data_IF_144451431578
#
_entry.id   IF_144451431578
#
_cell.length_a   1.000
_cell.length_b   1.000
_cell.length_c   1.000
_cell.angle_alpha   90.00
_cell.angle_beta   90.00
_cell.angle_gamma   90.00
#
_symmetry.space_group_name_H-M   'P 1'
#
loop_
_entity.id
_entity.type
_entity.pdbx_description
1 polymer ?
#
# COMPACT_ATOMS: atom_id res chain seq x y z
N UNK A 1 -18.84 39.36 -64.60
CA UNK A 1 -19.89 38.81 -63.59
C UNK A 1 -19.18 37.98 -62.85
N UNK A 2 -18.47 37.50 -61.93
CA UNK A 2 -19.48 38.14 -60.46
C UNK A 2 -17.98 38.25 -59.70
N UNK A 3 -16.81 39.49 -59.84
CA UNK A 3 -16.46 40.25 -58.17
C UNK A 3 -15.52 39.20 -56.77
N UNK A 4 -14.48 39.50 -56.89
CA UNK A 4 -14.23 40.21 -55.63
C UNK A 4 -13.34 38.91 -54.65
N UNK A 5 -12.05 39.11 -53.56
CA UNK A 5 -11.10 39.53 -53.11
C UNK A 5 -9.94 39.45 -52.79
N UNK A 6 -8.81 39.18 -53.57
CA UNK A 6 -7.66 39.91 -52.26
C UNK A 6 -7.02 39.39 -50.78
N UNK A 7 -5.62 38.97 -50.73
CA UNK A 7 -4.90 39.42 -49.67
C UNK A 7 -4.59 38.87 -48.77
N UNK A 8 -4.27 37.81 -48.01
CA UNK A 8 -3.17 38.68 -46.62
C UNK A 8 -2.42 37.29 -46.38
N UNK A 9 -0.95 37.66 -46.30
CA UNK A 9 -0.02 37.02 -45.61
C UNK A 9 -0.34 36.77 -43.92
N UNK A 10 0.70 35.58 -43.85
CA UNK A 10 1.57 35.74 -42.72
C UNK A 10 2.35 34.74 -41.83
N UNK A 11 3.75 34.45 -41.36
CA UNK A 11 4.42 33.46 -41.12
C UNK A 11 4.42 33.94 -39.28
N UNK A 12 5.14 33.20 -38.80
CA UNK A 12 5.53 33.22 -37.60
C UNK A 12 4.18 33.05 -36.26
N UNK A 13 4.17 32.59 -35.27
CA UNK A 13 5.32 32.19 -34.39
C UNK A 13 5.06 31.18 -33.39
N UNK A 14 5.75 30.27 -32.50
CA UNK A 14 5.66 29.29 -31.09
C UNK A 14 5.11 30.02 -30.20
N UNK A 15 4.56 29.37 -29.55
CA UNK A 15 3.80 30.18 -27.78
C UNK A 15 3.39 29.26 -27.33
N UNK A 16 4.02 28.40 -26.32
CA UNK A 16 3.39 27.50 -25.56
C UNK A 16 2.27 28.14 -24.45
N UNK A 17 0.82 27.78 -24.08
CA UNK A 17 0.29 27.77 -23.37
C UNK A 17 -1.02 26.95 -23.31
N UNK A 18 -0.76 26.39 -21.80
CA UNK A 18 -1.64 25.75 -21.19
C UNK A 18 -3.29 26.27 -20.87
N UNK A 19 -3.87 25.58 -21.32
CA UNK A 19 -5.46 25.45 -20.78
C UNK A 19 -6.19 24.66 -20.77
N UNK A 20 -6.87 24.12 -19.41
CA UNK A 20 -8.03 23.15 -19.69
C UNK A 20 -9.08 23.76 -19.81
N UNK A 21 -9.80 23.02 -20.45
CA UNK A 21 -10.98 22.28 -21.07
C UNK A 21 -11.73 21.14 -20.99
N UNK A 22 -12.28 21.21 -19.76
CA UNK A 22 -13.34 20.21 -19.58
C UNK A 22 -14.39 19.96 -20.84
N UNK A 23 -14.32 18.93 -21.23
CA UNK A 23 -15.38 19.11 -22.85
C UNK A 23 -16.40 17.52 -22.13
N UNK A 24 -17.43 18.15 -22.49
CA UNK A 24 -18.30 17.03 -22.00
C UNK A 24 -18.61 15.72 -23.26
N UNK A 25 -18.68 14.57 -22.94
CA UNK A 25 -18.68 13.45 -23.44
C UNK A 25 -20.35 13.39 -24.38
N UNK A 26 -20.39 14.20 -25.58
CA UNK A 26 -21.32 13.88 -26.20
C UNK A 26 -20.65 12.80 -27.66
N UNK A 27 -21.21 11.63 -27.39
CA UNK A 27 -21.14 10.12 -28.38
C UNK A 27 -21.75 10.72 -29.74
N UNK A 28 -20.63 11.08 -30.86
CA UNK A 28 -21.01 10.99 -31.71
C UNK A 28 -19.82 9.69 -32.82
N UNK A 29 -20.45 8.46 -33.13
CA UNK A 29 -20.06 7.80 -33.63
C UNK A 29 -19.76 8.14 -35.32
N UNK A 30 -18.50 8.11 -35.30
CA UNK A 30 -17.78 8.49 -36.62
C UNK A 30 -16.37 7.40 -36.57
N UNK A 31 -16.67 6.61 -37.62
CA UNK A 31 -15.01 6.12 -38.26
C UNK A 31 -14.31 6.84 -38.63
N UNK A 32 -13.26 7.54 -37.86
CA UNK A 32 -11.71 8.65 -38.13
C UNK A 32 -11.16 7.01 -38.66
N UNK A 33 -10.58 7.48 -39.74
CA UNK A 33 -9.00 6.63 -40.43
C UNK A 33 -8.13 7.21 -40.05
N UNK A 34 -7.28 7.33 -38.94
CA UNK A 34 -6.23 8.12 -38.75
C UNK A 34 -5.09 7.75 -39.36
N UNK A 35 -4.70 8.64 -40.60
CA UNK A 35 -4.02 8.50 -41.19
C UNK A 35 -2.64 9.85 -40.61
N UNK A 36 -2.05 9.11 -39.29
CA UNK A 36 -0.52 10.14 -38.82
C UNK A 36 -0.02 9.04 -38.25
N UNK A 37 1.27 8.14 -39.01
CA UNK A 37 2.26 7.33 -38.11
C UNK A 37 2.92 8.41 -37.60
N UNK A 38 2.93 8.44 -36.05
CA UNK A 38 3.93 8.85 -35.01
C UNK A 38 4.12 8.64 -33.64
N UNK A 39 3.12 7.46 -32.84
CA UNK A 39 3.13 7.09 -31.97
C UNK A 39 3.35 5.46 -32.40
N UNK A 40 3.71 4.82 -33.67
CA UNK A 40 4.07 3.11 -33.64
C UNK A 40 5.30 3.16 -33.67
N UNK A 41 6.27 3.45 -32.98
CA UNK A 41 7.72 3.48 -32.84
C UNK A 41 8.01 1.94 -31.77
N UNK A 42 7.81 1.23 -31.84
CA UNK A 42 8.22 -0.07 -31.19
C UNK A 42 8.14 -0.21 -29.51
N UNK A 43 7.00 -1.10 -28.78
CA UNK A 43 6.50 -2.03 -28.20
C UNK A 43 6.21 -3.47 -28.50
N UNK A 44 7.54 -3.87 -29.57
CA UNK A 44 7.71 -5.17 -29.74
C UNK A 44 8.35 -5.88 -28.26
N UNK A 45 7.71 -5.39 -26.88
CA UNK A 45 8.06 -6.63 -26.01
C UNK A 45 7.49 -7.81 -26.17
N UNK A 46 8.04 -8.95 -26.41
CA UNK A 46 7.88 -10.22 -26.74
C UNK A 46 7.00 -10.55 -27.73
N UNK A 47 6.91 -9.54 -28.98
CA UNK A 47 6.63 -10.50 -30.42
C UNK A 47 5.34 -10.76 -30.34
N UNK A 48 4.03 -10.48 -30.03
CA UNK A 48 2.58 -10.57 -29.95
C UNK A 48 2.12 -9.48 -30.61
N UNK A 49 1.51 -10.28 -31.75
CA UNK A 49 0.60 -8.72 -33.03
C UNK A 49 -0.55 -8.41 -32.45
N UNK A 50 -0.66 -7.16 -32.29
CA UNK A 50 -2.04 -6.65 -31.88
C UNK A 50 -3.89 -7.23 -32.57
N UNK A 51 -3.62 -8.39 -32.94
CA UNK A 51 -4.96 -9.10 -33.71
C UNK A 51 -5.51 -9.87 -32.85
N UNK A 52 -5.07 -10.05 -31.65
CA UNK A 52 -5.80 -10.43 -30.24
C UNK A 52 -6.28 -9.71 -29.39
N UNK A 53 -6.46 -8.90 -29.89
CA UNK A 53 -7.34 -7.78 -28.86
C UNK A 53 -8.82 -8.46 -28.28
N UNK A 54 -9.09 -9.78 -28.51
CA UNK A 54 -10.07 -10.27 -27.72
C UNK A 54 -9.91 -11.08 -26.97
N UNK A 55 -8.50 -11.17 -26.56
CA UNK A 55 -8.13 -12.04 -25.29
C UNK A 55 -7.54 -11.55 -24.27
N UNK A 56 -6.80 -10.39 -24.44
CA UNK A 56 -6.32 -9.88 -22.99
C UNK A 56 -6.99 -9.61 -22.04
N UNK A 57 -7.45 -10.91 -21.21
CA UNK A 57 -7.73 -10.87 -19.83
C UNK A 57 -6.89 -9.04 -19.17
N UNK A 58 -7.85 -8.29 -18.80
CA UNK A 58 -7.40 -7.30 -17.78
C UNK A 58 -7.58 -7.65 -16.61
N UNK A 59 -6.55 -7.67 -15.77
CA UNK A 59 -6.19 -7.71 -14.71
C UNK A 59 -7.22 -7.17 -13.98
N UNK A 60 -7.70 -7.71 -12.90
CA UNK A 60 -8.39 -6.89 -11.61
C UNK A 60 -7.61 -6.06 -10.59
N UNK A 61 -8.05 -5.73 -9.87
CA UNK A 61 -7.24 -5.08 -8.66
C UNK A 61 -7.29 -6.13 -7.66
N UNK A 62 -8.16 -7.23 -7.55
CA UNK A 62 -8.04 -8.66 -7.12
C UNK A 62 -6.50 -9.43 -7.40
N UNK A 63 -6.67 -9.54 -8.92
CA UNK A 63 -5.78 -9.95 -9.44
C UNK A 63 -4.08 -9.95 -9.18
N UNK A 64 -4.31 -8.43 -8.99
CA UNK A 64 -2.76 -7.46 -9.51
C UNK A 64 -2.50 -7.76 -7.79
N UNK A 65 -3.60 -7.42 -6.79
CA UNK A 65 -2.94 -8.02 -5.39
C UNK A 65 -2.49 -8.92 -5.34
N UNK A 66 -3.29 -10.05 -5.49
CA UNK A 66 -2.75 -11.85 -5.85
C UNK A 66 -1.60 -11.93 -6.08
N UNK A 67 -1.13 -11.37 -7.29
CA UNK A 67 0.17 -11.21 -8.08
C UNK A 67 1.33 -10.12 -6.61
N UNK A 68 0.92 -9.30 -6.32
CA UNK A 68 1.73 -8.30 -5.27
C UNK A 68 2.07 -9.51 -4.20
N UNK A 69 1.00 -10.14 -3.93
CA UNK A 69 1.01 -11.23 -2.33
C UNK A 69 1.99 -12.59 -2.83
N UNK A 70 2.19 -13.19 -4.33
CA UNK A 70 3.37 -13.97 -4.60
C UNK A 70 4.69 -13.36 -4.51
N UNK A 71 4.64 -12.35 -5.11
CA UNK A 71 6.38 -11.75 -5.35
C UNK A 71 6.62 -11.26 -3.82
N UNK A 72 5.85 -10.63 -2.94
CA UNK A 72 6.10 -10.78 -1.55
C UNK A 72 6.88 -12.03 -0.67
N UNK A 73 5.88 -13.38 -1.26
CA UNK A 73 6.23 -14.76 -0.60
C UNK A 73 7.57 -14.99 -1.33
N UNK A 74 8.20 -14.71 -2.79
CA UNK A 74 9.26 -15.27 -3.36
C UNK A 74 10.33 -14.23 -2.99
N UNK A 75 10.48 -12.82 -2.10
CA UNK A 75 11.28 -12.01 -2.18
C UNK A 75 11.65 -10.66 -2.87
N UNK A 76 10.71 -11.20 -4.20
CA UNK A 76 10.56 -9.94 -4.83
C UNK A 76 9.38 -8.81 -4.34
N UNK A 77 10.35 -7.82 -3.25
CA UNK A 77 9.81 -7.09 -2.78
C UNK A 77 9.58 -5.78 -3.79
N UNK A 78 10.51 -5.62 -4.40
CA UNK A 78 9.83 -4.42 -6.03
C UNK A 78 9.07 -4.58 -6.78
N UNK A 79 8.72 -5.73 -6.84
CA UNK A 79 7.58 -6.01 -8.11
C UNK A 79 6.50 -6.23 -6.73
N UNK A 80 6.04 -6.86 -5.74
CA UNK A 80 5.44 -6.61 -5.36
C UNK A 80 4.86 -5.74 -4.90
N UNK A 81 5.63 -4.27 -4.43
CA UNK A 81 5.32 -2.89 -4.34
C UNK A 81 4.54 -2.05 -5.81
N UNK A 82 5.25 -2.71 -6.70
CA UNK A 82 4.31 -2.26 -8.17
C UNK A 82 3.05 -2.94 -8.15
N UNK A 83 2.97 -4.33 -8.02
CA UNK A 83 1.50 -5.25 -8.23
C UNK A 83 0.84 -4.66 -7.26
N UNK A 84 0.80 -4.51 -5.95
CA UNK A 84 -0.11 -3.36 -5.08
C UNK A 84 -0.24 -2.07 -5.57
N UNK A 85 0.81 -1.15 -5.80
CA UNK A 85 -0.07 0.00 -6.49
C UNK A 85 -0.84 -0.10 -7.59
N UNK A 86 -0.34 -0.96 -8.50
CA UNK A 86 -1.50 -0.88 -9.54
C UNK A 86 -2.28 -1.80 -9.32
N UNK A 87 -2.97 -2.59 -8.16
CA UNK A 87 -4.40 -2.83 -7.54
C UNK A 87 -4.69 -1.60 -7.04
N UNK A 88 -4.13 -0.95 -5.87
CA UNK A 88 -4.67 0.19 -5.57
C UNK A 88 -5.14 1.24 -6.83
N UNK A 89 -4.14 1.57 -7.94
CA UNK A 89 -4.91 2.58 -8.81
C UNK A 89 -6.35 1.95 -9.28
N UNK A 90 -6.59 0.46 -9.59
CA UNK A 90 -7.81 -0.03 -10.21
C UNK A 90 -8.50 0.02 -9.31
N UNK A 91 -8.31 0.11 -7.30
CA UNK A 91 -9.35 0.04 -6.69
C UNK A 91 -8.66 0.80 -5.47
N UNK A 92 -8.88 2.14 -5.42
CA UNK A 92 -8.57 3.17 -3.94
C UNK A 92 -8.79 2.99 -2.92
N UNK A 93 -10.01 2.16 -3.07
CA UNK A 93 -11.02 1.74 -1.80
C UNK A 93 -10.09 0.05 -1.02
N UNK A 94 -9.30 -0.62 -1.76
CA UNK A 94 -8.46 -1.40 -0.92
C UNK A 94 -7.69 -1.53 -0.18
N UNK A 95 -7.89 -1.70 0.86
CA UNK A 95 -7.89 -0.98 2.69
C UNK A 95 -6.52 -2.26 2.52
N UNK A 96 -6.63 -3.41 1.91
CA UNK A 96 -5.78 -4.64 2.17
C UNK A 96 -4.21 -4.26 1.31
N UNK A 97 -4.45 -3.80 -0.35
CA UNK A 97 -3.71 -3.69 -0.81
C UNK A 97 -2.63 -2.42 -0.37
N UNK A 98 -3.11 -1.29 0.42
CA UNK A 98 -2.76 -0.40 1.24
C UNK A 98 -1.83 -1.11 2.26
N UNK A 99 -2.55 -2.25 3.17
CA UNK A 99 -1.83 -2.53 4.05
C UNK A 99 -0.78 -3.32 4.00
N UNK A 100 -1.03 -4.35 2.85
CA UNK A 100 0.53 -4.99 2.39
C UNK A 100 1.46 -4.28 1.61
N UNK A 101 1.43 -3.26 1.21
CA UNK A 101 2.34 -2.23 0.19
C UNK A 101 3.04 -1.83 1.39
N UNK A 102 2.64 -1.13 2.35
CA UNK A 102 2.67 -1.00 3.99
C UNK A 102 3.98 -1.94 4.20
N UNK A 103 3.51 -2.94 4.15
CA UNK A 103 4.32 -3.96 5.05
C UNK A 103 5.61 -3.98 4.02
N UNK A 104 5.52 -4.58 2.60
CA UNK A 104 6.72 -4.46 1.48
C UNK A 104 7.46 -3.34 2.46
N UNK A 105 6.95 -2.07 2.16
CA UNK A 105 7.86 -0.66 2.25
C UNK A 105 8.57 -0.59 3.36
N UNK A 106 7.91 -1.28 4.51
CA UNK A 106 8.36 -1.46 5.89
C UNK A 106 9.87 -2.37 5.48
N UNK A 107 9.48 -3.21 5.49
CA UNK A 107 10.92 -4.69 4.88
C UNK A 107 11.57 -3.88 3.84
N UNK A 108 11.58 -2.80 3.20
CA UNK A 108 12.59 -2.52 2.27
C UNK A 108 13.20 -0.65 3.01
N UNK A 109 12.73 -0.85 4.03
CA UNK A 109 13.02 0.39 4.79
C UNK A 109 12.70 1.73 4.63
N UNK A 110 11.46 1.42 3.55
CA UNK A 110 10.80 2.84 3.46
C UNK A 110 9.66 2.97 5.09
N UNK A 111 10.16 3.13 5.57
CA UNK A 111 9.01 3.03 6.78
C UNK A 111 7.92 4.54 6.87
N UNK A 112 8.34 5.41 6.28
CA UNK A 112 7.40 6.84 6.35
C UNK A 112 6.39 6.26 5.69
N UNK A 113 6.66 5.87 3.73
CA UNK A 113 5.50 5.24 3.05
C UNK A 113 5.11 4.43 3.01
N UNK A 114 5.42 3.74 4.17
CA UNK A 114 4.73 2.45 5.05
C UNK A 114 3.62 3.02 6.22
N UNK A 115 4.01 3.85 6.94
CA UNK A 115 3.21 4.48 7.47
C UNK A 115 2.06 5.68 6.86
N UNK A 116 1.92 5.90 5.93
CA UNK A 116 1.24 6.60 4.89
C UNK A 116 0.45 5.37 4.30
N UNK A 117 0.43 4.37 3.82
CA UNK A 117 -0.17 3.05 3.45
C UNK A 117 -1.05 2.62 4.49
N UNK A 118 -0.62 2.55 5.97
CA UNK A 118 -1.40 2.04 7.06
C UNK A 118 -2.34 3.13 6.95
N UNK A 119 -2.21 4.41 7.36
CA UNK A 119 -3.11 5.37 7.32
C UNK A 119 -4.21 5.19 6.53
N UNK A 120 -3.81 5.24 4.99
CA UNK A 120 -4.72 5.10 3.99
C UNK A 120 -6.03 3.66 4.43
N UNK A 121 -4.91 2.61 4.74
CA UNK A 121 -5.56 1.17 5.08
C UNK A 121 -6.73 0.97 6.36
N UNK A 122 -6.25 2.49 7.24
CA UNK A 122 -7.34 2.14 8.47
C UNK A 122 -8.50 3.79 7.79
N UNK A 123 -8.22 4.17 7.49
CA UNK A 123 -8.96 5.60 6.85
C UNK A 123 -9.71 4.73 5.80
N UNK A 124 -10.15 3.63 5.20
CA UNK A 124 -10.99 2.81 4.39
C UNK A 124 -11.42 1.95 5.57
N UNK A 125 -10.61 1.18 6.55
CA UNK A 125 -11.05 0.07 7.31
C UNK A 125 -10.49 0.61 8.62
N UNK A 126 -11.40 1.48 9.34
CA UNK A 126 -10.90 1.82 10.81
C UNK A 126 -10.61 0.78 11.90
N UNK A 127 -11.55 -0.48 11.25
CA UNK A 127 -11.70 -1.86 11.90
C UNK A 127 -10.73 -2.70 11.91
N UNK A 128 -9.70 -2.52 10.98
CA UNK A 128 -8.16 -3.27 10.65
C UNK A 128 -6.75 -3.43 11.37
N UNK A 129 -7.35 -4.56 12.32
CA UNK A 129 -7.03 -4.25 13.31
C UNK A 129 -4.60 -5.14 13.18
N UNK A 130 -4.61 -5.61 12.15
CA UNK A 130 -3.58 -6.00 11.30
C UNK A 130 -2.33 -4.82 11.20
N UNK A 131 -3.60 -3.66 9.99
CA UNK A 131 -2.99 -2.25 10.16
C UNK A 131 -2.57 -1.79 11.03
N UNK A 132 -3.17 -1.62 12.21
CA UNK A 132 -2.67 -0.64 13.53
C UNK A 132 -1.50 -1.98 13.98
N UNK A 133 -1.49 -2.64 14.27
CA UNK A 133 -0.14 -3.92 14.84
C UNK A 133 1.24 -3.31 13.84
N UNK A 134 1.09 -3.45 12.92
CA UNK A 134 2.17 -2.76 11.24
C UNK A 134 2.56 -1.22 11.33
N UNK A 135 1.76 -0.60 11.68
CA UNK A 135 1.83 0.74 11.77
C UNK A 135 2.71 1.19 13.31
N UNK A 136 2.05 0.47 14.41
CA UNK A 136 2.56 0.76 15.72
C UNK A 136 3.92 -0.12 15.02
N UNK A 137 4.18 -1.21 14.81
CA UNK A 137 5.98 -1.49 14.85
C UNK A 137 6.63 -0.69 14.03
N UNK A 138 6.25 -0.31 13.25
CA UNK A 138 7.08 1.31 12.13
C UNK A 138 7.34 1.63 12.85
N UNK A 139 6.22 2.37 13.42
CA UNK A 139 6.42 3.82 14.93
C UNK A 139 7.56 3.08 15.52
N UNK A 140 7.47 2.21 16.38
CA UNK A 140 8.57 1.91 17.35
C UNK A 140 9.55 1.89 16.97
N UNK A 141 10.13 1.54 15.58
CA UNK A 141 11.54 1.27 14.68
C UNK A 141 11.72 2.50 14.37
N UNK A 142 11.29 3.45 14.13
CA UNK A 142 11.34 4.77 14.13
C UNK A 142 11.63 6.01 15.77
N UNK A 143 11.40 5.00 16.57
CA UNK A 143 11.74 5.83 18.05
C UNK A 143 10.51 6.19 18.67
N UNK A 144 9.37 6.44 17.97
CA UNK A 144 8.15 6.72 18.30
C UNK A 144 6.86 5.92 19.66
N UNK A 145 7.22 4.86 20.42
CA UNK A 145 7.26 4.29 21.19
C UNK A 145 5.61 4.78 21.27
N UNK A 146 5.31 6.01 21.95
CA UNK A 146 3.57 6.22 22.41
C UNK A 146 2.97 5.96 21.42
N UNK A 147 3.13 6.54 20.12
CA UNK A 147 1.93 6.18 19.09
C UNK A 147 2.18 4.86 18.48
N UNK A 148 3.46 3.95 18.97
CA UNK A 148 2.84 2.66 18.90
C UNK A 148 2.21 1.71 19.63
N UNK A 149 2.71 2.55 21.08
CA UNK A 149 1.27 2.21 21.99
C UNK A 149 -0.13 2.63 21.93
N UNK A 150 -0.12 3.27 20.98
CA UNK A 150 -1.69 4.29 20.78
C UNK A 150 -2.40 2.65 19.67
N UNK A 151 -1.56 2.68 18.65
CA UNK A 151 -1.56 1.68 17.72
C UNK A 151 -2.25 0.42 18.17
N UNK A 152 -1.46 -0.12 19.31
CA UNK A 152 -1.64 -1.17 20.01
C UNK A 152 -2.73 -1.48 20.69
N UNK A 153 -3.20 -0.13 21.24
CA UNK A 153 -4.47 -0.31 22.12
C UNK A 153 -5.47 -0.76 21.41
N UNK A 154 -5.40 0.35 20.05
CA UNK A 154 -6.52 0.08 19.20
C UNK A 154 -6.76 -1.13 18.21
N UNK A 155 -5.60 -1.76 18.60
CA UNK A 155 -5.45 -3.53 17.82
C UNK A 155 -6.20 -4.23 19.09
N UNK A 156 -5.77 -3.67 20.22
CA UNK A 156 -6.76 -4.80 21.65
C UNK A 156 -7.91 -4.32 21.57
N UNK A 157 -8.14 -3.26 21.26
CA UNK A 157 -9.48 -2.72 21.37
C UNK A 157 -10.36 -3.84 20.07
N UNK A 158 -10.16 -3.97 19.18
CA UNK A 158 -10.65 -4.71 17.90
C UNK A 158 -10.41 -6.12 18.29
N UNK A 159 -9.00 -6.71 18.47
CA UNK A 159 -8.83 -8.16 18.56
C UNK A 159 -7.91 -8.05 20.26
N UNK A 160 -8.67 -8.46 21.63
CA UNK A 160 -8.14 -8.60 22.09
C UNK A 160 -7.36 -10.06 22.56
N UNK A 161 -7.71 -10.43 21.88
CA UNK A 161 -6.49 -12.24 21.44
C UNK A 161 -5.50 -12.22 21.20
N UNK A 162 -4.97 -10.74 20.68
CA UNK A 162 -3.46 -10.20 19.81
C UNK A 162 -2.63 -10.56 20.80
N UNK A 163 -2.02 -11.57 20.79
CA UNK A 163 -0.49 -11.91 21.74
C UNK A 163 0.81 -11.06 20.77
N UNK A 164 0.78 -11.05 19.60
CA UNK A 164 1.32 -9.99 18.91
C UNK A 164 1.28 -8.40 19.21
N UNK A 165 0.13 -7.75 19.63
CA UNK A 165 -0.08 -6.39 19.33
C UNK A 165 0.45 -6.31 21.27
N UNK A 166 -0.21 -7.65 22.09
CA UNK A 166 0.63 -7.53 23.57
C UNK A 166 2.03 -7.49 23.81
N UNK A 167 2.71 -8.35 23.36
CA UNK A 167 3.96 -8.38 22.82
C UNK A 167 4.47 -6.87 22.42
N UNK A 168 3.81 -6.42 21.90
CA UNK A 168 4.73 -5.38 20.90
C UNK A 168 4.42 -4.29 21.97
N UNK A 169 3.29 -4.11 22.48
CA UNK A 169 3.12 -3.02 23.17
C UNK A 169 3.93 -3.07 24.51
N UNK A 170 4.05 -4.62 24.89
CA UNK A 170 4.91 -4.74 25.96
C UNK A 170 6.41 -4.16 25.70
N UNK A 171 6.77 -4.27 24.71
CA UNK A 171 8.17 -4.03 24.36
C UNK A 171 8.30 -2.78 24.51
N UNK A 172 7.11 -1.67 23.75
CA UNK A 172 7.33 -0.40 23.83
C UNK A 172 7.43 0.63 24.93
N UNK A 173 6.52 -0.39 25.40
CA UNK A 173 6.56 -0.26 27.15
C UNK A 173 7.67 -0.13 27.65
N UNK A 174 8.27 -1.13 27.74
CA UNK A 174 9.77 -1.22 28.34
C UNK A 174 10.78 -0.33 28.15
N UNK A 175 10.66 0.05 26.32
CA UNK A 175 11.59 1.01 26.52
C UNK A 175 11.18 2.52 26.77
N UNK A 176 10.23 2.92 26.92
CA UNK A 176 9.68 3.91 27.99
C UNK A 176 10.18 3.59 29.20
N UNK A 177 10.84 2.74 30.02
CA UNK A 177 10.46 2.65 31.25
C UNK A 177 9.68 2.55 31.88
N UNK A 178 8.64 1.76 31.18
CA UNK A 178 6.97 1.47 32.24
C UNK A 178 7.66 -0.34 31.77
N UNK A 179 7.92 -0.46 32.89
CA UNK A 179 8.67 -1.92 33.56
C UNK A 179 7.67 -3.02 33.95
N UNK A 180 6.48 -2.02 34.19
CA UNK A 180 5.61 -2.48 34.93
C UNK A 180 4.29 -2.72 34.07
N UNK A 181 4.05 -1.99 33.29
CA UNK A 181 2.61 -2.28 32.32
C UNK A 181 3.45 -3.05 31.20
N UNK A 182 5.25 -3.24 30.55
CA UNK A 182 5.30 -4.20 30.29
C UNK A 182 5.12 -5.49 30.41
N UNK A 183 5.56 -5.92 31.66
CA UNK A 183 5.52 -7.26 32.41
C UNK A 183 4.18 -7.48 32.36
N UNK A 184 3.28 -6.37 32.46
CA UNK A 184 1.78 -6.90 32.59
C UNK A 184 1.26 -7.48 31.40
N UNK A 185 1.51 -7.07 29.47
CA UNK A 185 1.50 -7.06 28.44
C UNK A 185 1.79 -8.37 28.15
N UNK A 186 3.45 -8.37 28.69
CA UNK A 186 3.99 -9.66 27.84
C UNK A 186 3.54 -10.89 28.63
N UNK A 187 2.96 -10.61 30.41
CA UNK A 187 2.02 -11.92 30.91
C UNK A 187 1.24 -12.23 29.86
N UNK A 188 0.49 -11.36 29.12
CA UNK A 188 -0.99 -11.35 28.81
C UNK A 188 -0.53 -12.21 27.09
N UNK A 189 0.10 -11.38 26.45
CA UNK A 189 1.15 -12.41 25.67
C UNK A 189 1.61 -13.81 25.75
N UNK A 190 2.35 -14.34 26.78
CA UNK A 190 2.82 -15.52 27.21
C UNK A 190 1.47 -16.35 27.36
N UNK A 191 0.25 -15.76 27.91
CA UNK A 191 -0.62 -16.44 28.28
C UNK A 191 -1.59 -17.02 26.82
N UNK A 192 -2.09 -15.93 26.13
CA UNK A 192 -2.25 -16.42 24.94
C UNK A 192 -1.27 -17.53 24.05
N UNK A 193 0.06 -17.20 23.76
CA UNK A 193 1.37 -18.04 23.33
C UNK A 193 0.68 -19.63 23.91
N UNK A 194 0.64 -19.89 25.06
CA UNK A 194 0.44 -20.82 25.97
C UNK A 194 -0.80 -21.58 25.02
N UNK A 195 -2.07 -20.93 25.12
CA UNK A 195 -3.30 -21.77 24.57
C UNK A 195 -3.38 -21.94 23.67
N UNK A 196 -2.35 -20.78 22.49
CA UNK A 196 -2.07 -21.57 20.84
C UNK A 196 -1.16 -22.30 21.17
N UNK A 197 -0.71 -23.43 22.00
CA UNK A 197 0.67 -24.40 22.03
C UNK A 197 1.95 -23.23 21.20
N UNK A 198 2.02 -22.67 21.11
CA UNK A 198 3.08 -21.76 20.58
C UNK A 198 4.06 -21.70 21.89
N UNK A 199 4.51 -22.86 21.89
CA UNK A 199 5.78 -22.99 22.87
C UNK A 199 6.72 -21.97 23.29
N UNK A 200 7.64 -21.94 21.94
CA UNK A 200 8.76 -20.96 21.58
C UNK A 200 8.42 -19.63 22.12
N UNK A 201 7.22 -19.03 21.70
CA UNK A 201 6.96 -17.70 21.99
C UNK A 201 6.72 -17.63 23.13
N UNK A 202 6.05 -18.49 24.26
CA UNK A 202 5.71 -18.50 24.99
C UNK A 202 6.76 -18.29 25.83
N UNK A 203 8.08 -19.45 26.12
CA UNK A 203 9.03 -19.33 26.44
C UNK A 203 9.79 -18.04 25.92
N UNK A 204 10.04 -17.27 25.14
CA UNK A 204 10.49 -15.77 24.90
C UNK A 204 10.08 -14.81 25.70
N UNK A 205 8.38 -14.73 25.79
CA UNK A 205 8.21 -13.86 26.27
C UNK A 205 8.49 -13.99 28.12
N UNK A 206 8.62 -15.11 28.67
CA UNK A 206 8.95 -15.25 30.00
C UNK A 206 10.37 -14.93 30.07
N UNK A 207 11.15 -15.47 29.03
CA UNK A 207 12.67 -14.79 29.53
C UNK A 207 12.43 -13.08 29.50
N UNK A 208 11.71 -12.77 28.53
CA UNK A 208 11.54 -10.74 28.57
C UNK A 208 11.30 -10.63 29.67
N UNK A 209 10.50 -11.06 30.12
CA UNK A 209 10.15 -10.76 31.97
C UNK A 209 10.72 -10.72 32.79
N UNK A 210 11.59 -11.95 33.16
CA UNK A 210 12.41 -12.14 33.93
C UNK A 210 13.78 -11.52 33.83
N UNK A 211 13.98 -10.70 32.39
CA UNK A 211 14.88 -9.74 32.56
C UNK A 211 14.56 -8.23 32.70
N UNK A 212 13.57 -7.82 32.42
CA UNK A 212 12.84 -6.96 33.26
C UNK A 212 12.67 -6.88 34.46
N UNK A 213 12.48 -7.68 35.56
CA UNK A 213 12.17 -7.83 36.81
C UNK A 213 13.81 -7.83 37.65
N UNK A 214 14.61 -7.65 36.88
CA UNK A 214 16.14 -7.94 37.57
C UNK A 214 16.21 -6.35 37.49
#
# INVERSE_FOLDING_TARGET
MLFIKQFLLTQLSIGVAKTFAIATLTTFTTTATINQPSYASDINFLGIRLTDASKVATLTAKDLFNQGFDKQNKGDLQGAVAAYTEAIRLNPKYAEAYSNRGVVRARLGDNNGAIEDYNQALRINPNYASAYINRGATRARLGDNNGAIEDYNQALQINPNSASAYGNRGNARSKLGDKKGAITDLQQAADIFKQQGQIENYQKALEIINQLQK
#
